data_IF_961638700812
#
_entry.id   IF_961638700812
#
_cell.length_a   1.000
_cell.length_b   1.000
_cell.length_c   1.000
_cell.angle_alpha   90.00
_cell.angle_beta   90.00
_cell.angle_gamma   90.00
#
_symmetry.space_group_name_H-M   'P 1'
#
loop_
_entity.id
_entity.type
_entity.pdbx_description
1 polymer ?
#
# COMPACT_ATOMS: atom_id res chain seq x y z
N UNK A 1 -25.91 4.49 13.11
CA UNK A 1 -24.53 4.04 12.69
C UNK A 1 -24.33 2.92 11.56
N UNK A 2 -24.19 2.99 10.16
CA UNK A 2 -24.06 2.13 9.11
C UNK A 2 -22.94 1.72 9.62
N UNK A 3 -22.96 -0.12 10.05
CA UNK A 3 -22.25 -1.02 9.69
C UNK A 3 -21.55 -1.31 8.71
N UNK A 4 -20.57 -1.32 8.39
CA UNK A 4 -19.50 -1.82 7.06
C UNK A 4 -19.14 -2.90 6.94
N UNK A 5 -18.80 -3.69 6.33
CA UNK A 5 -17.77 -4.75 6.29
C UNK A 5 -16.54 -4.05 6.43
N UNK A 6 -15.48 -4.71 6.27
CA UNK A 6 -13.81 -4.43 6.20
C UNK A 6 -13.61 -4.58 5.10
N UNK A 7 -14.29 -4.47 3.46
CA UNK A 7 -14.14 -4.48 1.84
C UNK A 7 -14.79 -3.52 2.00
N UNK A 8 -15.62 -2.68 2.22
CA UNK A 8 -16.67 -1.62 2.36
C UNK A 8 -15.78 -0.41 2.93
N UNK A 9 -15.28 -0.82 4.23
CA UNK A 9 -14.37 0.51 4.71
C UNK A 9 -12.74 0.22 4.27
N UNK A 10 -12.14 -0.64 3.88
CA UNK A 10 -10.85 -0.55 2.60
C UNK A 10 -11.33 -0.01 1.15
N UNK A 11 -12.15 0.16 0.92
CA UNK A 11 -13.27 0.62 -0.47
C UNK A 11 -12.98 2.07 0.03
N UNK A 12 -13.76 2.28 0.63
CA UNK A 12 -14.15 3.86 0.96
C UNK A 12 -13.06 4.53 1.40
N UNK A 13 -11.51 4.15 2.20
CA UNK A 13 -10.20 4.60 2.47
C UNK A 13 -9.63 4.16 1.35
N UNK A 14 -9.70 4.04 0.69
CA UNK A 14 -8.96 3.64 -0.68
C UNK A 14 -8.97 5.20 -1.60
N UNK A 15 -10.30 5.17 -1.80
CA UNK A 15 -10.69 6.08 -2.81
C UNK A 15 -10.32 7.48 -2.40
N UNK A 16 -11.05 7.80 -0.93
CA UNK A 16 -10.41 8.92 0.19
C UNK A 16 -8.71 9.30 -0.75
N UNK A 17 -7.70 8.36 -0.09
CA UNK A 17 -6.28 8.59 -0.16
C UNK A 17 -6.14 8.14 -1.48
N UNK A 18 -6.86 8.11 -2.46
CA UNK A 18 -6.20 8.26 -3.86
C UNK A 18 -7.11 9.45 -4.75
N UNK A 19 -7.95 9.70 -4.13
CA UNK A 19 -8.51 10.92 -4.69
C UNK A 19 -7.39 12.21 -4.21
N UNK A 20 -7.35 11.73 -3.14
CA UNK A 20 -5.94 13.39 -2.91
C UNK A 20 -5.43 13.42 -3.96
N UNK A 21 -4.84 12.42 -4.28
CA UNK A 21 -3.76 12.30 -5.38
C UNK A 21 -4.16 12.89 -6.49
N UNK A 22 -4.78 14.13 -6.45
CA UNK A 22 -5.03 14.96 -8.39
C UNK A 22 -4.02 14.83 -9.28
N UNK A 23 -4.93 14.38 -10.31
CA UNK A 23 -4.41 13.93 -11.53
C UNK A 23 -2.97 12.34 -11.41
N UNK A 24 -3.27 11.53 -10.86
CA UNK A 24 -2.42 10.25 -11.41
C UNK A 24 -2.02 10.47 -12.65
N UNK A 25 -0.99 10.71 -13.72
CA UNK A 25 -0.74 10.22 -14.74
C UNK A 25 -0.31 8.66 -15.07
N UNK A 26 -0.89 8.14 -16.03
CA UNK A 26 -0.51 6.69 -16.65
C UNK A 26 0.84 6.57 -16.30
N UNK A 27 1.84 7.81 -16.68
CA UNK A 27 3.19 7.26 -16.60
C UNK A 27 4.22 7.69 -15.22
N UNK A 28 3.09 8.05 -14.17
CA UNK A 28 3.24 8.44 -12.85
C UNK A 28 3.91 7.25 -12.00
N UNK A 29 4.85 7.77 -11.31
CA UNK A 29 5.73 6.16 -10.66
C UNK A 29 4.94 6.00 -9.64
N UNK A 30 4.09 6.61 -8.70
CA UNK A 30 3.36 5.95 -7.91
C UNK A 30 1.49 4.98 -8.40
N UNK A 31 1.68 5.17 -9.57
CA UNK A 31 0.72 4.88 -10.33
C UNK A 31 1.15 3.53 -10.28
N UNK A 32 2.50 3.24 -11.10
CA UNK A 32 3.19 2.05 -11.80
C UNK A 32 3.53 1.35 -10.52
N UNK A 33 3.77 1.97 -9.73
CA UNK A 33 4.38 1.17 -8.65
C UNK A 33 2.83 0.25 -7.51
N UNK A 34 1.59 1.43 -7.69
CA UNK A 34 0.85 0.76 -6.83
C UNK A 34 0.00 -0.20 -8.13
N UNK A 35 0.43 -0.34 -8.84
CA UNK A 35 -0.31 -1.26 -9.87
C UNK A 35 0.38 -2.61 -9.54
N UNK A 36 1.91 -2.46 -9.54
CA UNK A 36 2.62 -3.27 -9.24
C UNK A 36 3.27 -4.54 -8.12
N UNK A 37 2.74 -3.54 -6.80
CA UNK A 37 3.18 -3.76 -6.04
C UNK A 37 2.65 -4.72 -4.90
N UNK A 38 0.79 -5.57 -5.37
CA UNK A 38 0.31 -6.37 -4.84
C UNK A 38 1.26 -7.76 -5.22
N UNK A 39 1.41 -7.53 -6.91
CA UNK A 39 2.27 -8.77 -7.45
C UNK A 39 3.57 -8.80 -6.80
N UNK A 40 4.20 -8.41 -6.16
CA UNK A 40 5.64 -7.96 -5.35
C UNK A 40 5.03 -8.94 -3.70
N UNK A 41 4.46 -8.32 -3.22
CA UNK A 41 3.97 -8.78 -2.28
C UNK A 41 3.58 -10.33 -2.70
N UNK A 42 2.58 -10.90 -3.37
CA UNK A 42 2.20 -11.75 -3.34
C UNK A 42 3.29 -12.88 -3.52
N UNK A 43 4.24 -13.00 -4.27
CA UNK A 43 5.41 -13.35 -4.74
C UNK A 43 6.77 -13.75 -3.55
N UNK A 44 6.97 -12.86 -3.20
CA UNK A 44 8.43 -12.19 -2.19
C UNK A 44 7.83 -12.32 -0.66
N UNK A 45 6.43 -12.00 -0.23
CA UNK A 45 5.86 -11.46 0.76
C UNK A 45 6.38 -9.94 1.19
N UNK A 46 5.39 -10.10 2.59
CA UNK A 46 5.48 -8.43 2.89
C UNK A 46 6.75 -8.12 3.34
N UNK A 47 7.73 -8.74 3.83
CA UNK A 47 9.01 -8.49 4.34
C UNK A 47 9.96 -7.52 3.64
N UNK A 48 10.14 -8.47 2.52
CA UNK A 48 10.94 -8.54 1.43
C UNK A 48 10.64 -7.32 0.61
N UNK A 49 8.88 -6.89 -0.01
CA UNK A 49 8.07 -5.90 -0.48
C UNK A 49 8.59 -4.62 0.12
N UNK A 50 8.45 -4.58 1.59
CA UNK A 50 8.68 -3.53 2.05
C UNK A 50 10.05 -3.11 1.91
N UNK A 51 10.90 -3.81 2.52
CA UNK A 51 12.71 -3.54 2.12
C UNK A 51 12.92 -3.50 0.87
N UNK A 52 12.30 -3.82 0.07
CA UNK A 52 12.34 -3.34 -1.55
C UNK A 52 12.25 -2.22 -2.03
N UNK A 53 11.16 -2.05 -1.35
CA UNK A 53 10.35 -0.53 -1.42
C UNK A 53 10.69 1.03 -1.13
N UNK A 54 11.65 0.62 0.30
CA UNK A 54 12.25 1.70 0.87
C UNK A 54 13.95 1.53 0.47
N UNK A 55 14.07 0.51 -0.20
CA UNK A 55 15.24 0.48 -1.20
C UNK A 55 15.33 1.62 -2.06
N UNK A 56 14.17 1.59 -2.78
CA UNK A 56 13.69 2.23 -3.92
C UNK A 56 13.74 3.78 -3.59
N UNK A 57 13.28 4.08 -2.39
CA UNK A 57 13.07 5.40 -2.00
C UNK A 57 14.58 6.16 -2.03
N UNK A 58 15.49 6.00 -2.35
CA UNK A 58 16.97 6.69 -2.71
C UNK A 58 17.02 7.12 -3.84
N UNK A 59 16.54 6.87 -4.54
CA UNK A 59 16.19 7.14 -5.73
C UNK A 59 15.50 8.37 -6.77
N UNK A 60 16.19 8.76 -7.99
CA UNK A 60 15.16 9.75 -8.48
C UNK A 60 13.65 9.64 -8.17
N UNK A 61 13.19 8.86 -8.22
CA UNK A 61 11.77 7.87 -8.43
C UNK A 61 11.23 7.66 -6.80
N UNK A 62 12.24 7.93 -5.49
CA UNK A 62 11.94 7.95 -4.28
C UNK A 62 10.77 8.51 -3.62
N UNK A 63 10.57 9.66 -4.22
CA UNK A 63 9.53 10.78 -3.68
C UNK A 63 8.10 10.02 -3.83
N UNK A 64 7.88 9.56 -4.82
CA UNK A 64 6.53 8.72 -5.36
C UNK A 64 6.19 7.42 -4.79
N UNK A 65 7.53 6.77 -4.42
CA UNK A 65 7.45 4.85 -3.60
C UNK A 65 7.31 5.49 -2.45
N UNK A 66 7.85 6.30 -1.59
CA UNK A 66 7.80 6.58 -0.42
C UNK A 66 6.38 7.29 0.46
N UNK A 67 5.62 8.13 -1.03
CA UNK A 67 3.98 8.41 -0.99
C UNK A 67 3.35 7.07 -1.06
N UNK A 68 3.63 6.60 -1.59
CA UNK A 68 2.83 5.16 -1.74
C UNK A 68 2.99 4.27 -0.74
N UNK A 69 4.42 4.09 -0.09
CA UNK A 69 4.54 3.36 1.10
C UNK A 69 3.55 4.07 2.65
N UNK A 70 3.59 5.06 3.05
CA UNK A 70 2.65 6.03 3.68
C UNK A 70 0.99 5.79 3.39
N UNK A 71 0.85 5.93 2.04
CA UNK A 71 -0.62 5.56 1.93
C UNK A 71 -0.81 4.12 2.20
N UNK A 72 -0.07 3.28 1.89
CA UNK A 72 -0.47 1.54 2.25
C UNK A 72 -0.54 1.38 4.06
N UNK A 73 0.60 2.58 4.66
CA UNK A 73 0.63 2.31 6.08
C UNK A 73 -0.52 2.74 6.45
N UNK A 74 -1.06 4.04 6.06
CA UNK A 74 -2.37 4.90 6.31
C UNK A 74 -4.17 3.86 5.99
N UNK A 75 -3.63 3.14 5.02
CA UNK A 75 -5.09 2.09 4.88
C UNK A 75 -4.78 1.36 5.76
N UNK A 76 -3.62 0.87 6.12
CA UNK A 76 -3.38 -0.10 7.43
C UNK A 76 -3.78 0.05 8.47
N UNK A 77 -4.11 1.54 9.18
CA UNK A 77 -4.35 2.23 10.29
C UNK A 77 -2.80 2.09 10.84
N UNK A 78 -1.86 2.56 10.33
CA UNK A 78 -0.68 2.63 10.69
C UNK A 78 -0.25 3.92 10.50
N UNK A 79 0.80 4.57 11.32
CA UNK A 79 1.11 5.61 12.11
C UNK A 79 1.82 6.08 10.51
N UNK A 80 2.88 5.37 10.16
CA UNK A 80 3.85 5.91 8.68
C UNK A 80 4.41 4.61 8.26
N UNK A 81 4.60 4.57 7.30
CA UNK A 81 5.71 3.45 6.33
C UNK A 81 6.52 3.20 7.35
N UNK A 82 7.99 3.63 7.88
CA UNK A 82 8.49 3.25 9.14
C UNK A 82 7.85 2.25 9.90
N UNK A 83 7.07 2.51 10.19
CA UNK A 83 6.04 1.25 11.53
C UNK A 83 5.82 0.16 10.93
N UNK A 84 5.21 0.05 9.76
CA UNK A 84 4.99 -0.76 8.87
C UNK A 84 5.96 -1.70 8.15
N UNK A 85 7.12 -1.46 8.28
CA UNK A 85 8.82 -1.80 8.27
C UNK A 85 8.91 -2.30 9.49
N UNK A 86 8.91 -1.70 10.59
CA UNK A 86 9.14 -2.24 11.89
C UNK A 86 8.20 -3.44 12.10
N UNK A 87 7.13 -3.20 11.97
CA UNK A 87 6.05 -4.56 12.62
C UNK A 87 6.36 -5.73 11.46
N UNK A 88 6.67 -5.77 10.00
CA UNK A 88 6.90 -6.24 9.19
C UNK A 88 7.79 -7.64 9.87
N UNK A 89 9.00 -7.02 9.83
CA UNK A 89 9.96 -7.73 10.69
C UNK A 89 10.41 -8.02 12.05
N UNK A 90 9.67 -7.47 13.26
CA UNK A 90 9.75 -8.02 14.96
C UNK A 90 8.42 -8.52 14.55
N UNK A 91 7.19 -8.87 14.37
CA UNK A 91 5.99 -9.18 15.25
C UNK A 91 6.49 -11.19 14.88
N UNK A 92 5.67 -11.59 15.73
CA UNK A 92 5.65 -13.24 15.14
C UNK A 92 4.87 -13.89 14.64
N UNK A 93 5.43 -15.00 14.08
CA UNK A 93 4.45 -15.26 12.98
C UNK A 93 3.15 -15.31 12.79
N UNK A 94 2.28 -15.79 13.63
CA UNK A 94 0.76 -15.50 13.65
C UNK A 94 0.33 -13.47 13.05
N UNK A 95 1.54 -13.25 14.04
CA UNK A 95 0.63 -11.66 13.57
C UNK A 95 1.53 -11.14 12.44
N UNK A 96 2.38 -12.08 11.89
CA UNK A 96 3.29 -11.55 10.56
C UNK A 96 2.00 -12.15 9.50
N UNK A 97 1.45 -13.22 9.64
CA UNK A 97 0.68 -14.00 8.63
C UNK A 97 -0.60 -12.90 8.63
N UNK A 98 -0.94 -12.27 9.72
CA UNK A 98 -2.39 -11.66 9.75
C UNK A 98 -1.97 -9.69 9.04
N UNK A 99 -0.65 -9.58 9.56
CA UNK A 99 0.13 -8.32 8.81
C UNK A 99 -0.42 -8.59 7.41
N UNK A 100 0.21 -9.33 6.64
CA UNK A 100 0.77 -10.20 5.38
C UNK A 100 -0.81 -9.64 4.43
N UNK A 101 -1.44 -10.71 5.08
CA UNK A 101 -3.38 -10.44 4.25
C UNK A 101 -3.83 -9.26 4.46
N UNK A 102 -3.63 -8.14 5.74
CA UNK A 102 -4.06 -6.72 5.76
C UNK A 102 -3.22 -6.26 4.80
N UNK A 103 -1.77 -6.48 4.59
CA UNK A 103 -0.89 -5.41 3.15
C UNK A 103 -1.58 -6.08 2.12
N UNK A 104 -1.63 -7.01 2.14
CA UNK A 104 -2.23 -7.39 0.36
C UNK A 104 -3.93 -7.23 0.21
N UNK A 105 -4.41 -7.44 0.88
CA UNK A 105 -5.87 -6.77 1.06
C UNK A 105 -6.12 -5.07 0.45
N UNK A 106 -5.22 -4.20 1.09
CA UNK A 106 -4.77 -3.02 0.85
C UNK A 106 -4.34 -2.82 -0.06
N UNK A 107 -3.69 -3.09 -0.23
CA UNK A 107 -2.59 -3.01 -1.83
C UNK A 107 -3.70 -3.12 -2.67
N UNK A 108 -4.24 -4.44 -2.92
CA UNK A 108 -5.19 -4.44 -3.75
C UNK A 108 -6.41 -3.68 -4.05
N UNK A 109 -6.76 -3.05 -3.07
CA UNK A 109 -7.64 -1.51 -3.14
C UNK A 109 -7.10 -0.79 -3.41
N UNK A 110 -6.09 -0.11 -3.23
CA UNK A 110 -5.14 0.98 -3.87
C UNK A 110 -5.13 0.66 -5.44
N UNK A 111 -4.13 -0.75 -5.55
CA UNK A 111 -4.60 -0.76 -7.33
C UNK A 111 -5.84 -0.54 -7.85
N UNK A 112 -6.79 -0.93 -7.16
CA UNK A 112 -7.97 -0.83 -7.91
C UNK A 112 -8.68 0.93 -8.27
N UNK A 113 -8.34 1.34 -7.56
CA UNK A 113 -8.57 2.69 -7.70
C UNK A 113 -7.83 3.51 -8.53
N UNK A 114 -6.80 3.27 -8.14
CA UNK A 114 -5.58 3.73 -8.64
C UNK A 114 -5.77 3.61 -10.07
N UNK A 115 -5.86 2.25 -10.87
CA UNK A 115 -6.46 1.13 -12.09
C UNK A 115 -7.22 2.26 -12.43
N UNK A 116 -8.86 2.65 -11.92
CA UNK A 116 -10.21 3.13 -12.02
C UNK A 116 -9.66 4.77 -12.46
N UNK A 117 -8.52 5.37 -12.00
CA UNK A 117 -8.41 6.80 -12.17
C UNK A 117 -7.06 7.26 -13.82
N UNK A 118 -7.02 5.86 -14.20
CA UNK A 118 -5.95 5.84 -15.07
C UNK A 118 -6.76 5.70 -16.51
N UNK A 119 -8.03 5.10 -16.19
CA UNK A 119 -9.10 4.93 -17.32
C UNK A 119 -9.62 6.10 -17.74
#
# INVERSE_FOLDING_TARGET
MKILNKQQERAARAIEIVAEKQNIEKDDVYASFALSFPALLHNCGLVQSIAFAFAKTKGQRGKSISGYLEDLAKMMNLDSAEKLGKLSREVRAIEYMRLSAEAMSCAGWLKRYVEAMHE
#
